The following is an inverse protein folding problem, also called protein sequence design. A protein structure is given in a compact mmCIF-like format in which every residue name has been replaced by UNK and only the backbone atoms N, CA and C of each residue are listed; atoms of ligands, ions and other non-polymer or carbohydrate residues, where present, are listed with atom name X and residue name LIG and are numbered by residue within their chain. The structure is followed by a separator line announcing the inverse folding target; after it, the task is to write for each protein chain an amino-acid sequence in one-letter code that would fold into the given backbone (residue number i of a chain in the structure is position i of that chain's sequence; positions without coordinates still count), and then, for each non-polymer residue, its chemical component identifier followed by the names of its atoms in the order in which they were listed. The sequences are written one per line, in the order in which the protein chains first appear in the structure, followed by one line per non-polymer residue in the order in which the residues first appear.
data_IF_829430722587
#
_entry.id   IF_829430722587
#
_cell.length_a   1.000
_cell.length_b   1.000
_cell.length_c   1.000
_cell.angle_alpha   90.00
_cell.angle_beta   90.00
_cell.angle_gamma   90.00
#
_symmetry.space_group_name_H-M   'P 1'
#
loop_
_entity.id
_entity.type
_entity.pdbx_description
1 polymer ?
#
# COMPACT_ATOMS: atom_id res chain seq x y z
N UNK A 1 38.43 -3.13 -51.64
CA UNK A 1 38.08 -3.03 -50.20
C UNK A 1 37.77 -1.58 -49.50
N UNK A 2 36.61 -1.87 -49.19
CA UNK A 2 35.98 -0.56 -48.39
C UNK A 2 34.69 -1.50 -47.08
N UNK A 3 35.06 -2.24 -46.37
CA UNK A 3 33.86 -2.19 -45.55
C UNK A 3 33.06 -0.94 -44.65
N UNK A 4 31.88 -1.48 -44.70
CA UNK A 4 31.22 -0.27 -43.90
C UNK A 4 29.72 -1.01 -43.37
N UNK A 5 29.48 -1.79 -42.36
CA UNK A 5 28.37 -2.57 -41.73
C UNK A 5 27.41 -0.99 -41.07
N UNK A 6 26.24 -1.71 -41.08
CA UNK A 6 25.49 -0.44 -40.45
C UNK A 6 23.89 -1.70 -40.37
N UNK A 7 24.16 -2.28 -38.37
CA UNK A 7 22.93 -2.77 -38.10
C UNK A 7 22.24 -1.72 -37.67
N UNK A 8 20.91 -2.28 -37.82
CA UNK A 8 19.41 -2.22 -37.12
C UNK A 8 19.46 -1.82 -35.78
N UNK A 9 19.24 -0.42 -35.36
CA UNK A 9 18.81 -0.15 -33.61
C UNK A 9 17.70 -1.07 -33.73
N UNK A 10 17.22 -1.73 -32.68
CA UNK A 10 15.99 -2.34 -32.07
C UNK A 10 15.96 -1.42 -30.61
N UNK A 11 14.77 -0.76 -30.91
CA UNK A 11 14.32 0.08 -29.92
C UNK A 11 13.84 -0.89 -28.67
N UNK A 12 14.56 -1.39 -27.72
CA UNK A 12 14.27 -1.99 -26.38
C UNK A 12 13.28 -1.05 -26.08
N UNK A 13 12.62 -0.81 -25.66
CA UNK A 13 10.99 -0.90 -24.74
C UNK A 13 11.60 -1.36 -22.81
N UNK A 14 12.06 -0.53 -22.47
CA UNK A 14 11.77 -0.58 -20.81
C UNK A 14 10.22 -1.23 -20.47
N UNK A 15 10.22 -3.19 -20.46
CA UNK A 15 9.77 -3.38 -20.11
C UNK A 15 9.75 -3.62 -18.94
N UNK A 16 9.27 -3.15 -17.26
CA UNK A 16 9.44 -3.15 -16.01
C UNK A 16 9.53 -5.02 -15.60
N UNK A 17 8.71 -5.86 -16.22
CA UNK A 17 8.50 -6.89 -15.97
C UNK A 17 9.73 -8.25 -16.32
N UNK A 18 10.52 -7.47 -17.19
CA UNK A 18 11.64 -8.10 -17.92
C UNK A 18 13.12 -8.42 -17.06
N UNK A 19 12.92 -7.98 -15.55
CA UNK A 19 13.89 -7.75 -14.30
C UNK A 19 14.73 -9.38 -14.31
N UNK A 20 15.73 -9.73 -14.34
CA UNK A 20 16.42 -10.99 -13.97
C UNK A 20 15.91 -11.58 -12.51
N UNK A 21 15.64 -13.06 -12.89
CA UNK A 21 15.55 -13.86 -11.84
C UNK A 21 16.25 -13.61 -10.31
N UNK A 22 15.90 -13.33 -9.29
CA UNK A 22 16.66 -13.34 -8.07
C UNK A 22 17.37 -14.57 -7.96
N UNK A 23 18.94 -14.58 -7.80
CA UNK A 23 19.64 -15.72 -7.31
C UNK A 23 18.99 -16.39 -6.40
N UNK A 24 18.98 -17.55 -6.43
CA UNK A 24 18.77 -18.43 -5.79
C UNK A 24 19.21 -18.28 -3.97
N UNK A 25 20.06 -17.24 -3.90
CA UNK A 25 20.91 -16.95 -2.33
C UNK A 25 20.05 -15.75 -2.04
N UNK A 26 19.83 -14.81 -2.28
CA UNK A 26 19.55 -13.60 -2.31
C UNK A 26 18.01 -13.10 -2.49
N UNK A 27 17.25 -12.79 -1.36
CA UNK A 27 16.04 -12.85 -0.95
C UNK A 27 15.70 -11.23 -1.13
N UNK A 28 14.55 -10.91 -2.57
CA UNK A 28 14.40 -9.54 -3.04
C UNK A 28 13.36 -9.09 -2.65
N UNK A 29 13.35 -8.16 -1.26
CA UNK A 29 12.36 -7.22 -0.78
C UNK A 29 11.49 -6.45 -1.38
N UNK A 30 10.76 -6.43 -1.97
CA UNK A 30 10.28 -4.67 -2.95
C UNK A 30 9.34 -4.46 -2.08
N UNK A 31 8.55 -2.88 -2.28
CA UNK A 31 7.64 -2.16 -2.13
C UNK A 31 6.55 -1.41 -3.19
N UNK A 32 5.45 -0.99 -2.48
CA UNK A 32 4.63 -0.31 -3.06
C UNK A 32 5.03 0.86 -3.44
N UNK A 33 4.70 1.90 -3.76
CA UNK A 33 4.89 3.37 -3.88
C UNK A 33 4.48 3.91 -3.11
N UNK A 34 4.48 4.06 -1.75
CA UNK A 34 4.17 4.72 -0.79
C UNK A 34 4.82 4.41 0.47
N UNK A 35 4.94 5.57 0.94
CA UNK A 35 5.61 5.52 2.42
C UNK A 35 5.76 4.75 3.62
N UNK A 36 4.67 3.95 4.02
CA UNK A 36 4.02 2.39 4.72
C UNK A 36 4.80 1.28 4.01
N UNK A 37 4.70 1.42 3.02
CA UNK A 37 5.14 0.39 1.89
C UNK A 37 6.63 0.09 2.22
N UNK A 38 7.05 1.39 1.85
CA UNK A 38 8.83 1.51 1.88
C UNK A 38 9.60 0.84 3.15
N UNK A 39 8.86 1.69 4.33
CA UNK A 39 9.15 1.42 5.85
C UNK A 39 9.36 0.08 6.21
N UNK A 40 7.73 -0.73 5.82
CA UNK A 40 7.59 -2.27 6.01
C UNK A 40 8.66 -2.94 5.00
N UNK A 41 8.62 -2.97 4.30
CA UNK A 41 9.89 -3.17 3.30
C UNK A 41 11.54 -3.10 4.03
N UNK A 42 11.89 -2.16 4.29
CA UNK A 42 12.95 -2.19 5.34
C UNK A 42 12.77 -3.00 6.51
N UNK A 43 11.22 -3.28 7.21
CA UNK A 43 11.02 -3.95 8.79
C UNK A 43 11.13 -5.40 8.40
N UNK A 44 10.78 -5.77 6.83
CA UNK A 44 10.68 -6.73 6.55
C UNK A 44 12.29 -7.50 6.33
N UNK A 45 12.89 -6.87 5.41
CA UNK A 45 14.38 -7.30 4.90
C UNK A 45 15.77 -7.32 6.22
N UNK A 46 15.51 -6.08 7.00
CA UNK A 46 15.95 -6.24 8.65
C UNK A 46 15.61 -7.38 9.58
N UNK A 47 14.54 -7.70 9.80
CA UNK A 47 13.94 -8.75 10.35
C UNK A 47 14.81 -10.37 9.62
N UNK A 48 14.62 -10.35 8.38
CA UNK A 48 15.52 -11.35 7.41
C UNK A 48 17.07 -11.49 7.67
N UNK A 49 17.87 -10.62 7.10
CA UNK A 49 19.36 -9.89 7.75
C UNK A 49 19.85 -10.51 8.97
N UNK A 50 18.89 -10.09 10.26
CA UNK A 50 19.22 -10.36 11.61
C UNK A 50 19.11 -11.77 11.50
N UNK A 51 18.43 -12.74 10.96
CA UNK A 51 19.18 -14.54 10.75
C UNK A 51 19.72 -14.79 9.33
N UNK A 52 20.81 -13.88 9.13
CA UNK A 52 21.64 -14.35 8.25
C UNK A 52 21.41 -14.48 6.59
N UNK A 53 20.14 -14.10 6.43
CA UNK A 53 19.70 -13.52 4.91
C UNK A 53 19.69 -13.23 4.72
N UNK A 54 20.69 -13.53 2.99
CA UNK A 54 21.04 -12.12 2.17
C UNK A 54 19.96 -11.02 1.40
N UNK A 55 20.11 -10.07 1.89
CA UNK A 55 18.46 -9.27 1.20
C UNK A 55 19.00 -8.37 0.14
N UNK A 56 18.22 -8.22 -1.22
CA UNK A 56 18.20 -6.85 -1.72
C UNK A 56 17.20 -6.32 -1.88
N UNK A 57 16.79 -4.94 -1.60
CA UNK A 57 15.77 -4.15 -1.57
C UNK A 57 15.59 -3.40 -2.57
N UNK A 58 14.56 -3.60 -3.26
CA UNK A 58 13.41 -2.63 -4.12
C UNK A 58 12.64 -1.75 -3.79
N UNK A 59 12.70 -0.70 -3.61
CA UNK A 59 11.63 -0.06 -2.60
C UNK A 59 10.86 0.92 -4.25
N UNK A 60 9.51 1.35 -3.64
CA UNK A 60 9.31 2.41 -4.49
C UNK A 60 9.14 1.36 -6.13
N UNK A 61 8.79 0.38 -6.30
CA UNK A 61 8.12 0.13 -7.74
C UNK A 61 6.94 0.64 -8.44
N UNK A 62 5.92 1.06 -7.65
CA UNK A 62 4.90 0.95 -8.71
C UNK A 62 3.35 1.01 -7.49
N UNK A 63 2.31 0.47 -8.84
CA UNK A 63 1.03 -0.34 -7.90
C UNK A 63 0.97 -1.59 -7.74
N UNK A 64 0.06 -2.06 -7.03
CA UNK A 64 -0.26 -3.55 -6.83
C UNK A 64 -0.35 -4.56 -7.94
N UNK A 65 -0.50 -3.60 -9.23
CA UNK A 65 -0.66 -4.69 -10.62
C UNK A 65 0.86 -4.60 -11.03
N UNK A 66 1.85 -3.60 -10.84
CA UNK A 66 3.18 -3.65 -11.41
C UNK A 66 3.53 -5.11 -10.29
N UNK A 67 3.87 -4.55 -8.74
CA UNK A 67 4.39 -5.47 -8.05
C UNK A 67 4.05 -6.77 -7.67
N UNK A 68 2.24 -7.48 -8.25
CA UNK A 68 1.61 -8.75 -8.04
C UNK A 68 2.54 -9.06 -9.20
N UNK A 69 2.83 -8.77 -10.49
CA UNK A 69 3.31 -8.84 -11.82
C UNK A 69 4.24 -9.75 -11.04
N UNK A 70 5.58 -9.25 -10.54
CA UNK A 70 6.95 -9.11 -10.03
C UNK A 70 7.03 -9.76 -8.79
N UNK A 71 6.11 -10.24 -8.34
CA UNK A 71 5.96 -11.14 -6.69
C UNK A 71 5.79 -12.70 -8.45
N UNK A 72 4.76 -12.86 -8.87
CA UNK A 72 4.84 -13.92 -9.62
C UNK A 72 5.87 -14.57 -10.53
N UNK A 73 6.40 -13.62 -11.28
CA UNK A 73 7.78 -13.50 -12.25
C UNK A 73 8.95 -14.26 -11.02
N UNK A 74 9.21 -13.77 -10.04
CA UNK A 74 10.26 -14.42 -9.16
C UNK A 74 11.09 -13.05 -8.91
N UNK A 75 10.73 -11.46 -9.64
CA UNK A 75 11.85 -10.74 -9.30
C UNK A 75 12.04 -9.80 -7.96
N UNK A 76 10.64 -10.36 -7.39
CA UNK A 76 10.35 -9.95 -6.20
C UNK A 76 10.42 -11.19 -5.45
N UNK A 77 11.15 -11.44 -3.89
CA UNK A 77 10.65 -12.55 -2.94
C UNK A 77 9.62 -12.20 -2.30
N UNK A 78 9.73 -10.66 -1.32
CA UNK A 78 8.53 -11.01 0.19
C UNK A 78 8.12 -9.25 -0.48
N UNK A 79 6.84 -9.25 -0.61
CA UNK A 79 6.14 -7.61 -0.63
C UNK A 79 5.47 -7.40 0.88
N UNK A 80 5.47 -6.63 1.27
CA UNK A 80 4.20 -5.93 2.20
C UNK A 80 3.22 -5.74 1.59
N UNK A 81 1.89 -6.41 1.63
CA UNK A 81 0.49 -6.36 1.48
C UNK A 81 -0.35 -6.19 2.37
N UNK A 82 -1.86 -5.62 1.74
CA UNK A 82 -2.96 -5.30 2.78
C UNK A 82 -3.90 -6.50 2.49
N UNK A 83 -4.12 -7.48 3.37
CA UNK A 83 -4.77 -8.29 2.71
C UNK A 83 -6.55 -7.85 2.01
N UNK A 84 -7.23 -7.38 2.17
CA UNK A 84 -8.68 -7.04 1.50
C UNK A 84 -8.10 -6.53 0.43
N UNK A 85 -7.74 -5.33 0.31
CA UNK A 85 -6.82 -4.74 -1.09
C UNK A 85 -6.69 -5.52 -1.94
N UNK A 86 -5.56 -6.26 -1.34
CA UNK A 86 -5.21 -7.79 -2.18
C UNK A 86 -6.62 -8.65 -2.57
N UNK A 87 -7.29 -8.87 -1.51
CA UNK A 87 -8.47 -10.02 -2.31
C UNK A 87 -9.55 -9.45 -3.14
N UNK A 88 -9.59 -8.22 -3.14
CA UNK A 88 -10.29 -6.92 -3.92
C UNK A 88 -9.66 -6.65 -5.46
N UNK A 89 -8.56 -6.59 -5.47
CA UNK A 89 -7.56 -7.05 -6.76
C UNK A 89 -7.73 -8.34 -8.07
N UNK A 90 -7.32 -9.46 -6.64
CA UNK A 90 -7.71 -10.80 -7.22
C UNK A 90 -9.06 -11.40 -7.49
N UNK A 91 -10.17 -11.10 -6.95
CA UNK A 91 -11.62 -11.23 -7.15
C UNK A 91 -12.30 -10.04 -6.40
N UNK A 92 -12.82 -9.07 -7.80
CA UNK A 92 -13.22 -8.38 -7.36
C UNK A 92 -15.19 -8.03 -6.55
N UNK A 93 -15.23 -9.36 -6.82
CA UNK A 93 -16.79 -9.76 -5.98
C UNK A 93 -16.97 -10.14 -4.86
N UNK A 94 -15.56 -10.36 -4.54
CA UNK A 94 -14.96 -11.34 -2.91
C UNK A 94 -15.72 -10.60 -1.66
N UNK A 95 -16.80 -11.03 -1.32
CA UNK A 95 -17.19 -10.50 0.46
C UNK A 95 -15.91 -10.52 1.21
N UNK A 96 -16.02 -9.24 1.81
CA UNK A 96 -15.18 -8.75 3.22
C UNK A 96 -15.46 -9.09 4.41
N UNK A 97 -15.69 -10.10 5.15
CA UNK A 97 -16.29 -10.84 6.52
C UNK A 97 -15.58 -10.45 7.80
N UNK A 98 -14.33 -10.91 8.00
CA UNK A 98 -13.64 -11.03 8.62
C UNK A 98 -12.20 -11.17 8.33
N UNK A 99 -10.72 -10.73 9.12
CA UNK A 99 -9.34 -11.23 8.82
C UNK A 99 -9.08 -12.20 8.29
N UNK A 100 -9.93 -13.63 9.21
CA UNK A 100 -9.61 -14.98 8.16
C UNK A 100 -10.30 -15.50 7.37
N UNK A 101 -11.36 -14.45 7.23
CA UNK A 101 -12.55 -15.10 5.71
C UNK A 101 -11.71 -14.49 4.64
N UNK A 102 -10.68 -13.52 4.86
CA UNK A 102 -10.65 -12.57 3.74
C UNK A 102 -8.80 -13.34 3.23
N UNK A 103 -8.00 -13.97 4.75
CA UNK A 103 -6.97 -14.44 4.24
C UNK A 103 -7.26 -16.00 3.12
N UNK A 104 -8.39 -16.58 4.48
CA UNK A 104 -8.96 -18.06 3.88
C UNK A 104 -9.16 -17.94 2.19
N UNK A 105 -9.68 -16.42 1.55
CA UNK A 105 -10.08 -16.32 -0.14
C UNK A 105 -8.84 -16.28 -0.77
N UNK A 106 -7.66 -14.73 0.01
CA UNK A 106 -6.91 -14.70 -0.68
C UNK A 106 -5.85 -15.89 -1.20
N UNK A 107 -5.90 -16.66 -0.26
CA UNK A 107 -4.96 -18.38 -0.32
C UNK A 107 -5.95 -18.75 -1.20
N UNK A 108 -7.08 -18.59 -1.88
CA UNK A 108 -7.78 -19.57 -3.25
C UNK A 108 -7.23 -19.04 -4.14
N UNK A 109 -7.12 -17.33 -4.00
CA UNK A 109 -7.15 -16.59 -5.70
C UNK A 109 -5.72 -16.50 -5.94
N UNK A 110 -4.50 -16.78 -4.71
CA UNK A 110 -3.26 -16.52 -5.13
C UNK A 110 -2.79 -17.49 -6.11
N UNK A 111 -1.68 -16.78 -6.88
CA UNK A 111 -0.69 -17.94 -7.90
C UNK A 111 -0.34 -18.87 -6.80
N UNK A 112 0.05 -20.01 -7.78
CA UNK A 112 0.27 -21.12 -6.98
C UNK A 112 1.66 -20.76 -6.56
N UNK A 113 2.39 -20.04 -7.31
CA UNK A 113 3.91 -19.70 -6.77
C UNK A 113 3.94 -18.73 -5.99
N UNK A 114 2.85 -18.39 -5.16
CA UNK A 114 2.80 -17.28 -4.02
C UNK A 114 2.23 -17.97 -2.80
N UNK A 115 2.20 -17.39 -1.57
CA UNK A 115 1.75 -17.57 -0.33
C UNK A 115 1.36 -16.18 0.43
N UNK A 116 0.16 -15.94 1.19
CA UNK A 116 0.28 -15.49 2.06
C UNK A 116 0.90 -16.08 3.49
N UNK A 117 1.89 -14.92 3.63
CA UNK A 117 2.32 -15.25 5.89
C UNK A 117 1.23 -15.24 6.73
N UNK A 118 1.35 -14.67 7.97
CA UNK A 118 0.41 -14.63 8.74
C UNK A 118 0.34 -12.83 8.95
N UNK A 119 -0.89 -12.23 8.43
CA UNK A 119 -1.07 -11.25 8.59
C UNK A 119 -0.75 -10.69 9.90
N UNK A 120 -0.41 -9.11 10.14
CA UNK A 120 -0.36 -8.50 11.70
C UNK A 120 -2.06 -8.22 11.86
N UNK A 121 -1.75 -7.59 13.26
CA UNK A 121 -3.10 -7.00 13.34
C UNK A 121 -3.30 -5.66 13.67
N UNK A 122 -2.21 -5.25 12.46
CA UNK A 122 -2.06 -3.34 11.91
C UNK A 122 -2.81 -3.53 10.77
N UNK A 123 -3.75 -2.61 10.98
CA UNK A 123 -4.84 -2.22 9.43
C UNK A 123 -4.10 -0.95 9.01
N UNK A 124 -3.88 -0.66 7.53
CA UNK A 124 -3.95 0.39 7.14
C UNK A 124 -4.77 0.72 5.95
N UNK A 125 -5.90 1.31 5.50
CA UNK A 125 -7.08 1.29 4.92
C UNK A 125 -7.18 2.31 4.16
N UNK A 126 -7.55 2.69 2.82
CA UNK A 126 -7.91 3.60 2.04
C UNK A 126 -8.86 4.63 3.13
N UNK A 127 -9.35 5.53 2.55
CA UNK A 127 -10.11 6.71 3.07
C UNK A 127 -10.23 7.45 2.48
N UNK A 128 -11.54 8.21 2.60
CA UNK A 128 -11.84 9.35 2.10
C UNK A 128 -11.38 10.25 3.30
N UNK A 129 -10.75 11.49 2.86
CA UNK A 129 -10.52 12.27 3.98
C UNK A 129 -10.88 13.73 3.38
N UNK A 130 -11.33 14.22 3.82
CA UNK A 130 -11.59 16.10 3.84
C UNK A 130 -10.41 17.24 4.78
N UNK A 131 -10.30 18.49 3.94
CA UNK A 131 -9.56 19.04 4.36
C UNK A 131 -10.33 20.09 5.72
N UNK A 132 -9.39 20.70 6.64
CA UNK A 132 -10.50 21.33 7.61
C UNK A 132 -10.97 21.91 7.10
N UNK A 133 -10.56 23.18 6.21
CA UNK A 133 -11.84 24.15 5.76
C UNK A 133 -13.24 23.51 5.35
N UNK A 134 -12.94 22.49 4.15
CA UNK A 134 -14.03 22.20 3.64
C UNK A 134 -15.04 21.35 4.00
N UNK A 135 -14.33 21.07 5.75
CA UNK A 135 -15.07 20.08 6.64
C UNK A 135 -16.27 20.97 7.72
N UNK A 136 -15.17 22.31 8.09
CA UNK A 136 -15.85 23.59 8.77
C UNK A 136 -17.23 23.58 7.85
N UNK A 137 -16.67 24.20 6.63
CA UNK A 137 -18.12 25.10 5.82
C UNK A 137 -18.99 23.79 6.18
N UNK A 138 -18.93 22.70 5.72
CA UNK A 138 -20.01 22.18 5.31
C UNK A 138 -21.05 21.07 6.73
N UNK A 139 -19.74 21.51 7.74
CA UNK A 139 -20.29 20.64 9.11
C UNK A 139 -20.07 19.39 8.91
N UNK A 140 -18.97 18.76 8.47
CA UNK A 140 -18.16 17.46 8.63
C UNK A 140 -17.34 16.90 9.61
N UNK A 141 -17.90 15.70 10.50
CA UNK A 141 -17.28 16.04 11.55
C UNK A 141 -16.25 14.17 11.22
N UNK A 142 -15.76 13.47 12.12
CA UNK A 142 -15.32 12.49 12.08
C UNK A 142 -16.60 11.21 12.08
N UNK A 143 -17.41 11.86 12.77
CA UNK A 143 -18.76 10.90 12.38
C UNK A 143 -19.74 10.77 11.33
N UNK A 144 -19.74 12.01 10.50
CA UNK A 144 -19.50 12.04 9.23
C UNK A 144 -19.52 10.73 8.51
N UNK A 145 -20.34 10.19 7.38
CA UNK A 145 -19.76 9.40 6.50
C UNK A 145 -19.72 9.53 5.32
N UNK A 146 -19.30 8.68 4.68
CA UNK A 146 -19.32 8.61 2.78
C UNK A 146 -20.70 9.48 2.13
N UNK A 147 -21.86 8.87 2.94
CA UNK A 147 -23.12 9.61 2.43
C UNK A 147 -23.79 10.94 2.48
N UNK A 148 -22.84 11.19 3.42
CA UNK A 148 -23.25 12.73 3.93
C UNK A 148 -22.45 13.56 3.01
N UNK A 149 -21.43 12.59 2.02
CA UNK A 149 -20.68 13.89 0.83
C UNK A 149 -22.12 13.87 -0.57
N UNK A 150 -23.23 13.34 -0.29
CA UNK A 150 -23.70 12.60 -1.59
C UNK A 150 -24.42 14.18 -2.34
N UNK A 151 -25.26 15.70 -1.61
CA UNK A 151 -25.37 16.78 -2.17
C UNK A 151 -23.82 17.36 -2.48
N UNK A 152 -23.12 17.25 -2.03
CA UNK A 152 -22.00 18.12 -2.06
C UNK A 152 -20.31 17.86 -2.90
N UNK A 153 -20.91 16.62 -2.97
CA UNK A 153 -19.79 15.48 -3.93
C UNK A 153 -19.57 16.27 -5.21
N UNK A 154 -20.37 16.55 -6.01
CA UNK A 154 -20.83 18.13 -7.43
C UNK A 154 -20.02 19.21 -7.07
N UNK A 155 -19.53 19.56 -6.09
CA UNK A 155 -18.50 20.92 -5.72
C UNK A 155 -17.19 20.54 -5.57
N UNK A 156 -17.27 19.00 -5.15
CA UNK A 156 -15.80 19.21 -4.62
C UNK A 156 -14.58 18.31 -5.46
N UNK A 157 -13.55 18.69 -5.69
CA UNK A 157 -12.32 17.89 -6.61
C UNK A 157 -11.36 16.88 -5.70
N UNK A 158 -11.64 15.67 -5.64
CA UNK A 158 -11.15 14.40 -5.15
C UNK A 158 -9.32 14.13 -6.03
N UNK A 159 -9.28 14.07 -4.86
CA UNK A 159 -7.21 13.44 -5.17
C UNK A 159 -6.81 12.02 -5.14
N UNK A 160 -6.20 11.59 -5.52
CA UNK A 160 -5.93 10.46 -5.09
C UNK A 160 -4.75 10.00 -6.08
N UNK A 161 -4.22 8.57 -6.22
CA UNK A 161 -3.64 7.28 -7.28
C UNK A 161 -4.54 7.80 -8.16
N UNK A 162 -3.60 7.19 -9.85
CA UNK A 162 -4.28 7.20 -10.83
C UNK A 162 -4.85 5.67 -10.75
N UNK A 163 -4.63 4.79 -10.01
CA UNK A 163 -5.29 3.71 -9.63
C UNK A 163 -6.69 3.90 -8.84
N UNK A 164 -6.91 4.87 -7.99
CA UNK A 164 -8.04 5.15 -7.29
C UNK A 164 -8.94 5.47 -8.40
N UNK A 165 -8.40 6.21 -9.33
CA UNK A 165 -9.59 6.79 -10.19
C UNK A 165 -10.68 5.42 -11.17
N UNK A 166 -9.83 4.35 -11.26
CA UNK A 166 -10.42 3.26 -11.98
C UNK A 166 -10.33 1.91 -11.24
N UNK A 167 -10.54 1.65 -9.76
CA UNK A 167 -10.82 0.91 -8.88
C UNK A 167 -11.86 0.63 -8.00
N UNK A 168 -12.61 -0.43 -7.78
CA UNK A 168 -13.88 -0.76 -7.14
C UNK A 168 -13.50 0.16 -5.59
N UNK A 169 -12.11 -0.19 -5.22
CA UNK A 169 -11.80 0.28 -3.81
C UNK A 169 -11.47 1.86 -3.81
N UNK A 170 -11.70 2.82 -4.66
CA UNK A 170 -11.72 3.78 -5.32
C UNK A 170 -13.17 5.29 -5.90
N UNK A 171 -13.13 5.66 -6.80
CA UNK A 171 -14.23 5.98 -7.16
C UNK A 171 -15.18 5.51 -7.95
N UNK A 172 -15.15 4.03 -8.52
CA UNK A 172 -16.04 3.66 -8.81
C UNK A 172 -17.35 2.89 -8.05
N UNK A 173 -16.30 2.22 -7.20
CA UNK A 173 -17.43 2.32 -5.50
C UNK A 173 -17.87 3.38 -5.17
N UNK A 174 -17.60 4.42 -4.92
CA UNK A 174 -17.71 5.42 -4.69
C UNK A 174 -19.08 6.10 -5.19
N UNK A 175 -18.95 5.97 -6.36
CA UNK A 175 -20.32 6.10 -7.09
C UNK A 175 -21.27 4.90 -7.27
N UNK A 176 -20.69 3.90 -7.08
CA UNK A 176 -21.42 2.66 -6.95
C UNK A 176 -22.31 2.26 -5.84
N UNK A 177 -21.91 2.61 -4.94
CA UNK A 177 -22.09 2.26 -3.19
C UNK A 177 -22.75 3.14 -2.66
N UNK A 178 -22.23 4.80 -3.18
CA UNK A 178 -22.58 5.86 -2.10
C UNK A 178 -23.40 6.95 -3.24
N UNK A 179 -23.51 6.78 -4.49
CA UNK A 179 -23.54 7.83 -5.34
C UNK A 179 -22.94 8.69 -5.51
N UNK A 180 -21.78 8.87 -4.88
CA UNK A 180 -21.09 10.07 -5.08
C UNK A 180 -20.22 10.12 -6.46
N UNK A 181 -20.83 11.38 -6.96
CA UNK A 181 -20.56 12.14 -8.35
C UNK A 181 -19.10 13.27 -8.02
N UNK A 182 -18.23 13.04 -7.94
CA UNK A 182 -17.38 14.48 -7.44
C UNK A 182 -17.14 15.30 -8.69
N UNK A 183 -17.00 16.62 -8.14
CA UNK A 183 -17.00 17.66 -9.89
C UNK A 183 -15.72 17.19 -10.77
N UNK A 184 -14.35 16.76 -9.98
CA UNK A 184 -13.55 16.12 -10.80
C UNK A 184 -12.88 15.57 -10.12
N UNK A 185 -11.83 14.65 -10.48
CA UNK A 185 -10.53 13.64 -9.87
C UNK A 185 -9.27 14.22 -10.51
N UNK A 186 -8.63 14.44 -9.54
CA UNK A 186 -6.98 15.03 -9.96
C UNK A 186 -6.45 13.72 -9.48
N UNK A 187 -5.49 13.30 -10.38
CA UNK A 187 -4.13 12.17 -10.41
C UNK A 187 -3.10 12.75 -9.62
N UNK A 188 -3.13 12.41 -8.36
CA UNK A 188 -1.76 12.43 -7.10
C UNK A 188 -0.94 11.12 -6.91
N UNK A 189 0.02 11.31 -5.77
CA UNK A 189 0.69 9.75 -5.77
C UNK A 189 -0.34 9.34 -4.34
N UNK A 190 0.23 8.22 -4.35
CA UNK A 190 -1.38 7.39 -3.27
C UNK A 190 -0.60 7.81 -1.85
N UNK A 191 -1.58 8.95 -1.62
CA UNK A 191 -1.85 8.92 0.29
C UNK A 191 -0.70 9.86 0.42
N UNK A 192 0.35 10.07 -0.87
CA UNK A 192 1.35 10.71 -0.74
C UNK A 192 1.48 11.91 -0.32
N UNK A 193 2.84 12.83 -0.41
CA UNK A 193 3.49 14.46 0.08
C UNK A 193 2.44 15.73 -0.78
N UNK A 194 2.09 15.14 -2.41
CA UNK A 194 1.47 15.38 -3.19
C UNK A 194 -0.14 15.46 -2.93
N UNK A 195 -0.31 14.27 -2.60
CA UNK A 195 -1.86 14.75 -1.94
C UNK A 195 -2.38 14.99 -0.83
N UNK A 196 -1.69 14.73 0.33
CA UNK A 196 -1.40 15.81 1.40
C UNK A 196 -0.95 17.01 1.27
N UNK A 197 -0.54 17.80 0.53
CA UNK A 197 -0.01 18.83 0.20
C UNK A 197 -1.32 19.43 -0.65
N UNK A 198 -1.90 18.73 -1.80
CA UNK A 198 -3.03 19.19 -2.34
C UNK A 198 -4.19 19.73 -1.35
N UNK A 199 -4.52 18.54 -0.47
CA UNK A 199 -5.24 18.44 0.28
C UNK A 199 -5.40 19.74 1.20
N UNK A 200 -4.30 19.80 2.05
CA UNK A 200 -4.22 21.25 2.78
C UNK A 200 -4.42 22.08 2.40
N UNK A 201 -3.52 22.50 0.78
CA UNK A 201 -3.77 23.45 0.48
C UNK A 201 -5.14 24.45 -0.01
N UNK A 202 -6.27 23.22 0.34
CA UNK A 202 -7.37 23.18 -1.10
C UNK A 202 -7.14 23.07 -2.07
N UNK A 203 -6.22 22.44 -2.79
CA UNK A 203 -6.03 22.37 -4.17
C UNK A 203 -7.22 21.27 -5.06
N UNK A 204 -7.38 20.21 -3.55
CA UNK A 204 -8.10 19.24 -3.66
C UNK A 204 -9.50 19.42 -2.26
N UNK A 205 -10.52 18.86 -2.01
CA UNK A 205 -11.80 19.17 -1.21
C UNK A 205 -11.61 17.76 -0.38
N UNK A 206 -11.25 16.94 -1.09
CA UNK A 206 -11.45 15.25 -0.76
C UNK A 206 -9.97 14.50 -1.15
N UNK A 207 -9.84 13.74 -0.59
CA UNK A 207 -8.85 12.68 -0.98
C UNK A 207 -8.50 11.82 -0.34
N UNK A 208 -8.13 10.26 -0.73
CA UNK A 208 -7.29 9.20 -0.68
C UNK A 208 -6.13 9.32 0.11
N UNK A 209 -6.57 9.03 1.44
CA UNK A 209 -5.12 9.29 2.02
C UNK A 209 -5.47 7.61 3.37
N UNK A 210 -4.48 7.44 3.39
CA UNK A 210 -3.95 5.95 4.42
C UNK A 210 -4.51 6.10 5.73
N UNK A 211 -5.35 5.63 6.57
CA UNK A 211 -5.91 5.35 7.56
C UNK A 211 -4.63 5.65 9.27
N UNK A 212 -3.21 5.13 8.61
CA UNK A 212 -2.22 5.57 9.45
C UNK A 212 -1.20 6.27 9.23
N UNK A 213 -1.91 7.48 7.69
CA UNK A 213 -1.71 8.70 7.88
C UNK A 213 -1.15 9.38 8.86
N UNK A 214 -0.01 9.76 9.32
CA UNK A 214 -0.22 10.70 10.79
C UNK A 214 -0.08 12.21 10.44
N UNK A 215 0.15 12.44 8.68
CA UNK A 215 -0.83 13.43 8.52
C UNK A 215 -2.22 14.30 8.86
N UNK A 216 -3.19 13.44 8.44
CA UNK A 216 -4.35 13.24 9.47
C UNK A 216 -4.46 14.01 10.76
N UNK A 217 -3.96 13.51 11.50
CA UNK A 217 -4.08 14.23 12.92
C UNK A 217 -2.94 15.86 12.79
N UNK A 218 -2.13 15.73 12.39
CA UNK A 218 -1.26 17.23 11.96
C UNK A 218 -2.11 18.66 11.50
N UNK A 219 -3.01 18.12 10.24
CA UNK A 219 -3.21 18.81 9.39
C UNK A 219 -4.76 18.74 9.88
N UNK A 220 -5.00 18.15 10.53
CA UNK A 220 -6.85 17.53 11.16
C UNK A 220 -7.51 17.57 10.33
N UNK A 221 -7.10 16.66 9.03
CA UNK A 221 -8.34 16.52 8.14
C UNK A 221 -9.21 15.22 8.56
N UNK A 222 -10.43 15.29 8.15
CA UNK A 222 -11.83 14.65 8.56
C UNK A 222 -11.77 13.30 7.81
N UNK A 223 -11.67 12.13 8.46
CA UNK A 223 -11.92 11.35 7.67
C UNK A 223 -13.62 10.40 7.67
N UNK A 224 -13.77 10.20 7.07
CA UNK A 224 -15.13 9.87 7.01
C UNK A 224 -15.39 8.42 7.23
N UNK A 225 -16.86 8.16 7.97
CA UNK A 225 -17.16 6.82 7.68
C UNK A 225 -17.25 6.04 6.75
N UNK A 226 -17.16 4.85 6.76
CA UNK A 226 -17.05 4.22 5.60
C UNK A 226 -18.35 2.54 5.72
N UNK A 227 -19.59 3.22 6.23
CA UNK A 227 -20.46 2.20 6.84
C UNK A 227 -20.81 1.10 5.73
N UNK A 228 -20.67 0.79 4.43
CA UNK A 228 -21.05 -0.18 3.32
C UNK A 228 -19.54 -1.09 3.43
N UNK A 229 -18.38 -0.80 4.36
CA UNK A 229 -17.49 -1.34 4.05
C UNK A 229 -16.71 -1.49 3.03
N UNK A 230 -16.64 -0.60 1.79
CA UNK A 230 -15.91 -0.46 0.88
C UNK A 230 -14.59 -0.63 0.63
N UNK A 231 -14.28 -0.46 1.45
CA UNK A 231 -12.25 0.00 1.23
C UNK A 231 -12.04 -1.62 2.07
N UNK A 232 -13.27 -2.02 3.02
CA UNK A 232 -12.83 -3.76 3.56
C UNK A 232 -11.88 -3.41 4.37
N UNK A 233 -10.96 -4.33 4.65
CA UNK A 233 -9.76 -5.10 5.17
C UNK A 233 -8.88 -4.79 4.94
N UNK A 234 -7.85 -4.31 5.53
CA UNK A 234 -6.88 -4.13 5.24
C UNK A 234 -5.16 -4.42 6.19
N UNK A 235 -5.14 -5.97 6.71
CA UNK A 235 -3.82 -5.99 7.54
C UNK A 235 -3.49 -6.05 6.92
N UNK A 236 -2.26 -5.85 7.21
CA UNK A 236 -0.76 -6.34 6.35
C UNK A 236 -0.14 -7.01 6.75
N UNK A 237 0.39 -7.38 6.09
CA UNK A 237 0.44 -8.94 5.57
C UNK A 237 1.99 -9.63 4.68
N UNK A 238 3.17 -10.48 4.84
CA UNK A 238 3.85 -10.40 4.03
C UNK A 238 3.46 -11.63 2.76
N UNK A 239 3.70 -11.41 1.44
CA UNK A 239 3.05 -11.47 0.29
C UNK A 239 4.54 -12.30 -0.48
N UNK A 240 5.05 -13.51 -0.28
CA UNK A 240 5.72 -14.58 -0.88
C UNK A 240 5.98 -14.98 -1.92
N UNK A 241 7.03 -15.09 -2.60
CA UNK A 241 7.36 -15.90 -3.74
C UNK A 241 7.55 -17.16 -3.24
N UNK A 242 7.21 -18.37 -2.99
CA UNK A 242 6.92 -19.65 -2.19
C UNK A 242 8.28 -19.94 -2.52
N UNK A 243 9.48 -20.24 -3.40
CA UNK A 243 10.51 -21.20 -3.49
C UNK A 243 11.89 -20.09 -3.37
N UNK A 244 11.33 -18.89 -3.45
CA UNK A 244 12.53 -17.72 -2.69
C UNK A 244 13.15 -17.49 -1.52
N UNK A 245 11.97 -18.13 -0.16
CA UNK A 245 12.46 -17.92 1.13
C UNK A 245 12.49 -18.84 1.47
N UNK A 246 13.28 -19.16 2.56
CA UNK A 246 13.37 -20.39 3.37
C UNK A 246 12.48 -20.32 4.47
N UNK A 247 12.44 -21.61 5.19
CA UNK A 247 11.31 -21.64 6.56
C UNK A 247 12.17 -20.42 7.67
N UNK A 248 13.35 -20.05 7.85
CA UNK A 248 13.40 -19.71 8.73
C UNK A 248 13.36 -17.71 8.43
N UNK A 249 13.35 -17.56 7.07
CA UNK A 249 12.35 -16.31 6.77
C UNK A 249 11.20 -15.88 6.56
N UNK A 250 10.62 -17.02 6.36
CA UNK A 250 8.85 -17.57 6.99
C UNK A 250 9.11 -16.96 8.88
N UNK A 251 9.69 -17.66 9.21
CA UNK A 251 9.12 -17.70 10.74
C UNK A 251 9.92 -16.02 11.03
N UNK A 252 10.84 -14.96 10.62
CA UNK A 252 11.13 -14.05 10.91
C UNK A 252 10.43 -13.45 10.29
N UNK A 253 9.27 -13.26 9.32
CA UNK A 253 8.53 -12.16 8.89
C UNK A 253 6.85 -12.27 9.72
N UNK A 254 7.02 -13.76 10.46
CA UNK A 254 5.88 -13.87 10.98
C UNK A 254 5.58 -13.50 12.73
N UNK A 255 6.80 -13.25 12.85
CA UNK A 255 7.33 -12.63 13.98
C UNK A 255 7.40 -11.33 14.33
N UNK A 256 7.68 -11.10 12.91
CA UNK A 256 7.42 -8.75 12.62
C UNK A 256 5.68 -8.82 12.53
N UNK A 257 4.56 -9.77 12.01
CA UNK A 257 3.41 -9.88 12.42
C UNK A 257 2.91 -9.96 13.34
N UNK A 258 3.59 -10.70 14.03
CA UNK A 258 2.96 -10.69 15.23
C UNK A 258 3.11 -9.86 16.50
N UNK A 259 3.49 -8.62 16.10
CA UNK A 259 4.84 -7.65 17.00
C UNK A 259 3.95 -5.99 16.62
N UNK A 260 3.26 -6.25 15.18
CA UNK A 260 3.08 -5.25 14.59
C UNK A 260 1.52 -4.88 14.43
N UNK A 261 0.87 -3.76 15.68
CA UNK A 261 -0.29 -3.36 15.60
C UNK A 261 -0.65 -2.22 15.06
N UNK A 262 -1.50 -1.62 14.50
CA UNK A 262 -1.70 -0.68 13.97
C UNK A 262 -1.46 0.86 14.62
N UNK A 263 -1.25 0.80 16.05
CA UNK A 263 -0.64 1.84 17.02
C UNK A 263 0.95 2.31 16.75
N UNK A 264 1.22 1.21 16.52
CA UNK A 264 2.61 1.14 16.68
C UNK A 264 3.13 1.39 14.88
N UNK A 265 2.29 0.77 14.16
CA UNK A 265 2.59 0.98 12.67
C UNK A 265 2.71 2.80 12.62
N UNK A 266 1.52 3.51 13.15
CA UNK A 266 1.16 4.76 13.06
C UNK A 266 2.45 5.96 13.52
N UNK A 267 3.15 5.20 14.67
CA UNK A 267 3.82 5.62 15.56
C UNK A 267 5.61 5.13 14.62
N UNK A 268 5.54 4.57 14.08
CA UNK A 268 6.85 4.38 12.62
C UNK A 268 6.19 5.32 11.66
N UNK A 269 5.11 5.47 11.32
CA UNK A 269 5.08 6.38 10.19
C UNK A 269 5.09 7.45 10.19
N UNK A 270 4.75 7.88 11.66
CA UNK A 270 5.02 9.43 12.32
C UNK A 270 6.72 9.76 12.32
N UNK A 271 7.83 8.77 12.72
CA UNK A 271 8.79 9.03 12.31
C UNK A 271 9.59 9.32 11.21
N UNK A 272 9.15 8.57 10.27
CA UNK A 272 9.01 8.63 8.56
C UNK A 272 8.70 10.26 7.84
N UNK A 273 7.32 9.99 7.85
CA UNK A 273 6.79 10.85 7.28
C UNK A 273 6.59 12.34 8.02
N UNK A 274 6.75 12.73 9.61
CA UNK A 274 6.33 13.49 10.20
C UNK A 274 7.82 14.25 10.29
N UNK A 275 8.76 13.73 11.36
CA UNK A 275 10.18 13.44 11.56
C UNK A 275 11.61 13.74 10.60
N UNK A 276 10.84 13.30 9.71
CA UNK A 276 11.66 13.36 8.24
C UNK A 276 13.46 12.15 8.71
N UNK A 277 13.03 10.96 9.49
CA UNK A 277 13.49 10.12 9.66
C UNK A 277 14.20 8.47 8.82
N UNK A 278 15.35 8.12 8.25
CA UNK A 278 15.21 7.66 7.61
C UNK A 278 14.43 6.17 7.62
N UNK A 279 13.21 5.64 6.79
CA UNK A 279 13.01 4.38 7.21
C UNK A 279 13.36 2.93 7.61
N UNK A 280 14.85 2.97 7.04
CA UNK A 280 16.05 2.02 7.16
C UNK A 280 16.07 1.71 8.66
N UNK A 281 16.61 3.27 8.99
CA UNK A 281 16.98 3.62 10.50
C UNK A 281 15.80 3.38 11.53
N UNK A 282 14.46 3.83 11.25
CA UNK A 282 13.46 3.30 12.03
C UNK A 282 13.23 2.38 11.84
N UNK A 283 13.61 0.82 11.03
CA UNK A 283 13.21 -0.43 10.87
C UNK A 283 13.81 -0.87 11.81
N UNK A 284 15.39 -0.42 11.62
CA UNK A 284 16.13 -1.26 12.74
C UNK A 284 15.91 -0.93 14.24
N UNK A 285 15.49 0.32 14.39
CA UNK A 285 15.49 0.72 15.87
C UNK A 285 14.17 0.14 16.45
N UNK A 286 13.41 0.00 15.51
CA UNK A 286 11.76 -0.86 16.36
C UNK A 286 12.36 -2.21 16.18
N UNK A 287 12.97 -2.77 15.41
CA UNK A 287 13.73 -4.58 15.24
C UNK A 287 14.15 -4.66 16.60
N UNK A 288 15.35 -3.65 16.93
CA UNK A 288 15.41 -3.91 18.06
C UNK A 288 14.72 -3.70 19.34
N UNK A 289 14.10 -2.59 19.74
CA UNK A 289 12.80 -2.54 20.97
C UNK A 289 12.34 -3.86 20.89
N UNK A 290 11.37 -4.61 19.54
CA UNK A 290 10.95 -5.64 19.98
C UNK A 290 11.84 -7.19 19.90
N UNK A 291 12.84 -7.02 20.00
CA UNK A 291 14.01 -8.13 19.82
C UNK A 291 13.99 -8.94 18.93
N UNK A 292 14.14 -8.32 17.56
CA UNK A 292 13.92 -8.90 16.04
C UNK A 292 14.79 -8.85 15.66
N UNK A 293 16.20 -8.12 15.78
CA UNK A 293 17.33 -7.51 15.22
C UNK A 293 18.64 -8.47 15.91
#
# INVERSE_FOLDING_TARGET
MVAGCGSSADDESDNPLSEGKADGGTVVVGSNNFAESILLADIYGEALKAKGIKVEYKPNIGSRETTYGLLKNGSITVLPEYNGSLLAYLDPDAEQKSIEAVNAAVKTQLDEKLTLLESAPAEDKDSVSINAETAEKHGLTAQSTLADLEDIAPELVIGGSPEFQTRHQGLIGLEKEYGLKFKSFKALDAGGPLTQAALTKNTVQAADIFTTDPTITKEKFVVLQDPKNLFGFANVTPLVYKSGLSQEGIDALNAVSAKLDTKTLLDLDSQVQLENKDPLDVAKDWLETVGLN
#
